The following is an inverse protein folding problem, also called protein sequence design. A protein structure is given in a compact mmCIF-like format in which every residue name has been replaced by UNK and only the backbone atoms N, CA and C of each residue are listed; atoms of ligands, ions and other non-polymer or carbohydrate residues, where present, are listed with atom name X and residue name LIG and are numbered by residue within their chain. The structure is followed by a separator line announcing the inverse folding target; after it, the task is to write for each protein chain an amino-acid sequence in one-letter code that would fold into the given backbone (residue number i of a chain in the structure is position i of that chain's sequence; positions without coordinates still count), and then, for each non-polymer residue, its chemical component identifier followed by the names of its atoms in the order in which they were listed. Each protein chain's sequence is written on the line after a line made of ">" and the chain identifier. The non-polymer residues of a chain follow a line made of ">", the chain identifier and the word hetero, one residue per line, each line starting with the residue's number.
data_IF_129004644183
#
_entry.id   IF_129004644183
#
_cell.length_a   1.000
_cell.length_b   1.000
_cell.length_c   1.000
_cell.angle_alpha   90.00
_cell.angle_beta   90.00
_cell.angle_gamma   90.00
#
_symmetry.space_group_name_H-M   'P 1'
#
loop_
_entity.id
_entity.type
_entity.pdbx_description
1 polymer ?
#
# COMPACT_ATOMS: atom_id res chain seq x y z
N UNK A 1 -10.60 -25.23 27.16
CA UNK A 1 -9.80 -24.54 28.18
C UNK A 1 -9.04 -24.21 26.97
N UNK A 2 -8.96 -23.73 25.91
CA UNK A 2 -7.90 -23.40 24.76
C UNK A 2 -7.45 -21.93 25.44
N UNK A 3 -5.87 -22.30 26.16
CA UNK A 3 -5.54 -20.65 26.18
C UNK A 3 -4.68 -20.16 24.77
N UNK A 4 -5.23 -19.15 24.26
CA UNK A 4 -4.65 -18.46 23.07
C UNK A 4 -3.64 -17.90 23.93
N UNK A 5 -2.26 -18.05 24.10
CA UNK A 5 -1.16 -17.51 24.14
C UNK A 5 -0.97 -16.53 22.89
N UNK A 6 -1.37 -15.13 23.22
CA UNK A 6 -0.99 -14.02 22.14
C UNK A 6 0.18 -14.15 21.47
N UNK A 7 0.05 -14.28 20.03
CA UNK A 7 1.45 -14.46 19.25
C UNK A 7 2.92 -13.40 19.44
N UNK A 8 2.43 -12.36 20.13
CA UNK A 8 2.77 -11.38 20.29
C UNK A 8 2.83 -10.87 22.01
N UNK A 9 3.91 -10.97 23.10
CA UNK A 9 3.53 -10.98 24.26
C UNK A 9 3.22 -9.15 24.27
N UNK A 10 2.17 -8.65 24.84
CA UNK A 10 1.87 -7.67 25.18
C UNK A 10 2.34 -6.91 26.14
N UNK A 11 2.94 -6.11 26.28
CA UNK A 11 4.22 -5.31 27.10
C UNK A 11 3.25 -4.35 28.15
N UNK A 12 2.41 -4.71 29.33
CA UNK A 12 1.48 -3.94 29.99
C UNK A 12 2.30 -2.89 30.76
N UNK A 13 3.55 -2.64 30.99
CA UNK A 13 4.49 -1.40 31.62
C UNK A 13 4.29 -0.66 30.61
N UNK A 14 4.49 -0.91 29.23
CA UNK A 14 4.71 0.18 27.97
C UNK A 14 3.15 0.93 27.77
N UNK A 15 2.35 0.27 28.50
CA UNK A 15 0.77 1.30 28.31
C UNK A 15 0.57 2.27 29.03
N UNK A 16 1.39 2.41 30.27
CA UNK A 16 1.62 3.25 31.61
C UNK A 16 2.02 4.05 31.37
N UNK A 17 3.47 4.19 30.22
CA UNK A 17 4.12 5.36 30.11
C UNK A 17 3.60 5.89 28.67
N UNK A 18 3.37 5.18 27.65
CA UNK A 18 3.04 6.07 26.36
C UNK A 18 1.71 5.06 25.46
N UNK A 19 0.31 4.99 26.11
CA UNK A 19 -0.82 4.43 25.98
C UNK A 19 -1.28 4.64 24.72
N UNK A 20 -0.98 5.68 23.70
CA UNK A 20 -1.14 5.66 22.13
C UNK A 20 -0.36 4.80 21.44
N UNK A 21 0.99 4.81 21.92
CA UNK A 21 2.24 4.09 21.29
C UNK A 21 1.55 2.37 21.53
N UNK A 22 1.08 2.16 22.22
CA UNK A 22 0.48 0.94 22.58
C UNK A 22 -0.40 -0.04 22.43
N UNK A 23 -1.44 1.17 22.34
CA UNK A 23 -2.73 1.06 21.29
C UNK A 23 -2.29 0.65 19.64
N UNK A 24 -1.49 1.46 19.22
CA UNK A 24 -1.25 1.23 17.54
C UNK A 24 -0.06 -0.04 17.63
N UNK A 25 0.16 0.04 18.22
CA UNK A 25 1.32 -1.76 18.33
C UNK A 25 0.74 -2.94 18.63
N UNK A 26 -0.30 -2.39 19.23
CA UNK A 26 -1.59 -4.09 19.62
C UNK A 26 -1.25 -5.13 18.20
N UNK A 27 -1.57 -6.21 18.13
CA UNK A 27 -1.63 -7.28 17.52
C UNK A 27 -2.83 -7.70 16.75
N UNK A 28 -4.09 -7.02 17.60
CA UNK A 28 -5.21 -7.21 17.41
C UNK A 28 -5.71 -6.08 16.94
N UNK A 29 -5.08 -4.53 16.54
CA UNK A 29 -5.34 -3.47 15.90
C UNK A 29 -5.03 -3.11 14.74
N UNK A 30 -5.84 -2.31 14.08
CA UNK A 30 -6.02 -2.01 12.87
C UNK A 30 -6.51 -1.00 12.61
N UNK A 31 -5.41 0.53 12.06
CA UNK A 31 -5.88 1.71 12.18
C UNK A 31 -5.48 2.33 10.51
N UNK A 32 -6.36 3.18 10.51
CA UNK A 32 -5.65 3.65 9.13
C UNK A 32 -5.79 5.81 9.46
N UNK A 33 -4.40 6.56 9.02
CA UNK A 33 -4.16 7.45 9.27
C UNK A 33 -4.29 8.41 8.03
N UNK A 34 -5.08 9.37 7.56
CA UNK A 34 -4.94 10.00 6.01
C UNK A 34 -4.85 10.97 6.40
N UNK A 35 -3.97 11.88 6.08
CA UNK A 35 -3.71 13.40 5.86
C UNK A 35 -4.15 14.24 4.11
N UNK A 36 -5.40 14.58 4.43
CA UNK A 36 -5.61 15.11 3.18
C UNK A 36 -5.33 16.73 2.95
N UNK A 37 -4.95 17.90 1.80
CA UNK A 37 -4.58 18.88 1.29
C UNK A 37 -4.93 19.67 0.17
N UNK A 38 -5.04 20.36 0.16
CA UNK A 38 -5.68 20.83 -0.99
C UNK A 38 -4.64 22.71 -1.18
N UNK A 39 -4.14 22.75 -1.98
CA UNK A 39 -2.99 23.71 -2.24
C UNK A 39 -2.97 24.39 -3.69
N UNK A 40 -3.99 25.65 -3.74
CA UNK A 40 -3.72 25.63 -5.45
C UNK A 40 -4.73 24.66 -6.11
N UNK A 41 -4.07 24.34 -7.29
CA UNK A 41 -4.42 23.82 -8.07
C UNK A 41 -3.89 22.16 -8.01
N UNK A 42 -3.59 21.74 -6.92
CA UNK A 42 -3.10 20.39 -6.15
C UNK A 42 -3.36 19.67 -4.94
N UNK A 43 -3.77 18.35 -5.20
CA UNK A 43 -4.38 18.11 -3.76
C UNK A 43 -3.67 16.79 -3.50
N UNK A 44 -3.00 17.18 -2.26
CA UNK A 44 -2.16 16.39 -1.75
C UNK A 44 -2.45 15.11 -0.68
N UNK A 45 -2.25 13.51 -1.13
CA UNK A 45 -2.58 13.06 -0.16
C UNK A 45 -1.21 11.98 0.60
N UNK A 46 -1.34 12.00 2.08
CA UNK A 46 -0.51 11.02 2.17
C UNK A 46 -1.16 10.05 3.88
N UNK A 47 -1.16 8.87 3.47
CA UNK A 47 -1.90 8.02 4.18
C UNK A 47 -1.23 6.98 5.09
N UNK A 48 -1.13 6.43 6.12
CA UNK A 48 -0.43 5.32 6.42
C UNK A 48 -1.28 4.20 7.46
N UNK A 49 -1.42 3.40 6.71
CA UNK A 49 -2.28 1.87 7.37
C UNK A 49 -1.48 1.33 7.41
N UNK A 50 -1.79 0.47 8.55
CA UNK A 50 -1.54 -0.96 9.16
C UNK A 50 -2.42 -1.68 10.04
N UNK A 51 -2.71 -2.79 9.97
CA UNK A 51 -3.22 -4.13 10.65
C UNK A 51 -2.42 -5.21 11.02
N UNK A 52 -2.61 -5.37 12.32
CA UNK A 52 -1.83 -5.91 13.39
C UNK A 52 -2.11 -7.28 12.82
N UNK A 53 -1.12 -8.64 13.02
CA UNK A 53 -0.82 -9.95 13.03
C UNK A 53 -2.10 -10.61 13.82
N UNK A 54 -2.62 -10.58 14.51
CA UNK A 54 -3.55 -10.79 14.81
C UNK A 54 -5.02 -10.65 14.76
N UNK A 55 -5.47 -9.33 13.86
CA UNK A 55 -6.57 -8.95 13.70
C UNK A 55 -7.48 -9.37 12.19
N UNK A 56 -8.42 -9.84 13.10
CA UNK A 56 -9.43 -10.49 12.22
C UNK A 56 -10.75 -9.29 11.94
N UNK A 57 -11.05 -9.54 10.53
CA UNK A 57 -12.01 -8.42 10.34
C UNK A 57 -13.15 -9.56 9.91
N UNK A 58 -14.45 -9.03 10.35
CA UNK A 58 -15.72 -9.81 10.20
C UNK A 58 -16.39 -9.30 8.76
N UNK A 59 -16.06 -8.21 8.68
CA UNK A 59 -16.79 -7.18 7.35
C UNK A 59 -15.98 -7.40 6.11
N UNK A 60 -14.88 -8.09 6.36
CA UNK A 60 -13.47 -8.21 4.92
C UNK A 60 -12.44 -9.54 5.52
N UNK A 61 -13.18 -10.65 4.90
CA UNK A 61 -12.08 -11.32 5.38
C UNK A 61 -11.19 -11.60 4.54
N UNK A 62 -10.86 -11.06 3.36
CA UNK A 62 -9.77 -11.08 2.67
C UNK A 62 -8.77 -9.80 2.76
N UNK A 63 -9.28 -9.49 4.02
CA UNK A 63 -8.29 -8.30 4.72
C UNK A 63 -6.85 -9.27 5.22
N UNK A 64 -5.58 -8.12 4.35
CA UNK A 64 -4.43 -8.78 4.85
C UNK A 64 -3.73 -8.38 6.03
N UNK A 65 -3.98 -9.38 7.06
CA UNK A 65 -2.75 -8.69 8.13
C UNK A 65 -1.58 -8.73 8.12
N UNK A 66 -0.81 -8.53 9.32
CA UNK A 66 0.24 -8.25 9.13
C UNK A 66 0.61 -7.25 8.33
N UNK A 67 0.19 -6.00 8.10
CA UNK A 67 0.22 -5.41 6.81
C UNK A 67 0.94 -3.86 7.04
N UNK A 68 1.71 -3.18 6.74
CA UNK A 68 1.55 -2.09 6.93
C UNK A 68 2.18 -1.49 5.36
N UNK A 69 1.02 -0.34 5.43
CA UNK A 69 1.02 0.70 3.96
C UNK A 69 1.15 2.00 4.24
N UNK A 70 2.38 2.12 3.50
CA UNK A 70 2.48 4.03 2.78
C UNK A 70 2.05 4.09 1.66
N UNK A 71 1.22 5.15 1.22
CA UNK A 71 0.85 5.97 -0.02
C UNK A 71 1.30 7.21 0.15
N UNK A 72 1.86 7.78 -0.69
CA UNK A 72 1.67 9.30 -0.95
C UNK A 72 1.67 9.34 -2.53
N UNK A 73 0.30 10.91 -2.61
CA UNK A 73 -0.02 10.80 -4.00
C UNK A 73 -0.09 12.42 -4.06
N UNK A 74 -0.16 12.92 -5.30
CA UNK A 74 -0.32 14.67 -5.86
C UNK A 74 -1.62 14.05 -7.07
N UNK A 75 -2.12 15.04 -6.77
CA UNK A 75 -2.69 15.08 -7.62
C UNK A 75 -2.90 17.12 -8.85
N UNK A 76 -2.59 17.01 -9.51
CA UNK A 76 -2.68 18.61 -10.14
C UNK A 76 -3.43 18.67 -11.59
N UNK A 77 -4.40 19.98 -11.41
CA UNK A 77 -5.05 20.41 -12.14
C UNK A 77 -4.77 21.29 -12.81
N UNK A 78 -4.55 21.43 -14.25
CA UNK A 78 -3.48 22.82 -15.20
C UNK A 78 -4.30 22.74 -16.28
N UNK A 79 -4.03 24.00 -16.69
CA UNK A 79 -4.85 24.58 -18.11
C UNK A 79 -6.12 24.47 -17.84
N UNK A 80 -6.62 24.95 -16.52
CA UNK A 80 -8.29 24.96 -16.64
C UNK A 80 -8.71 23.86 -16.61
N UNK A 81 -8.40 22.72 -15.55
CA UNK A 81 -8.85 21.27 -15.64
C UNK A 81 -8.75 20.73 -16.61
N UNK A 82 -8.00 20.94 -17.71
CA UNK A 82 -7.97 20.25 -19.20
C UNK A 82 -7.06 19.43 -19.04
N UNK A 83 -6.38 19.55 -18.30
CA UNK A 83 -5.37 18.53 -17.65
C UNK A 83 -5.04 18.09 -16.47
N UNK A 84 -5.38 17.06 -16.58
CA UNK A 84 -5.18 16.27 -14.95
C UNK A 84 -3.90 15.20 -14.90
N UNK A 85 -3.40 14.83 -14.23
CA UNK A 85 -2.45 14.82 -13.62
C UNK A 85 -2.34 14.15 -12.29
N UNK A 86 -2.35 12.76 -11.96
CA UNK A 86 -1.99 12.15 -10.84
C UNK A 86 -1.06 11.46 -10.82
N UNK A 87 -0.12 11.01 -10.09
CA UNK A 87 0.78 10.48 -9.79
C UNK A 87 1.08 9.88 -8.03
N UNK A 88 1.72 9.24 -7.80
CA UNK A 88 2.08 8.59 -6.23
C UNK A 88 3.03 7.38 -6.13
N UNK A 89 3.12 7.13 -4.64
CA UNK A 89 4.04 5.99 -4.66
C UNK A 89 3.31 5.01 -3.13
N UNK A 90 3.39 3.99 -3.71
CA UNK A 90 2.64 2.80 -2.16
C UNK A 90 3.76 2.07 -2.08
N UNK A 91 3.74 1.71 -0.42
CA UNK A 91 4.97 0.74 -0.23
C UNK A 91 4.26 0.22 0.28
N UNK A 92 4.54 -1.05 0.26
CA UNK A 92 3.87 -1.83 1.51
C UNK A 92 4.60 -3.04 1.97
N UNK A 93 4.59 -3.68 2.97
CA UNK A 93 5.46 -4.80 3.84
C UNK A 93 4.20 -5.63 4.75
N UNK A 94 4.55 -5.98 4.70
CA UNK A 94 4.06 -7.58 5.95
C UNK A 94 4.82 -8.05 6.83
N UNK A 95 5.42 -7.33 7.50
CA UNK A 95 6.63 -7.42 8.54
C UNK A 95 6.88 -6.54 10.02
N UNK A 96 5.40 -6.61 10.27
CA UNK A 96 5.06 -6.54 11.62
C UNK A 96 5.56 -7.06 12.59
N UNK A 97 5.39 -8.39 12.44
CA UNK A 97 6.23 -9.39 12.90
C UNK A 97 7.40 -9.77 12.59
N UNK A 98 8.65 -9.53 13.46
CA UNK A 98 9.78 -10.16 13.18
C UNK A 98 9.90 -11.90 12.66
N UNK A 99 9.13 -12.22 12.91
CA UNK A 99 8.84 -13.65 12.83
C UNK A 99 8.37 -14.34 11.24
N UNK A 100 8.36 -13.65 10.69
CA UNK A 100 7.44 -13.40 9.19
C UNK A 100 8.43 -14.48 8.25
N UNK A 101 7.86 -15.27 8.25
CA UNK A 101 8.62 -16.76 7.54
C UNK A 101 9.15 -16.10 5.87
N UNK A 102 8.28 -15.20 5.58
CA UNK A 102 7.88 -15.00 4.08
C UNK A 102 7.71 -13.76 3.89
N UNK A 103 8.88 -12.36 4.39
CA UNK A 103 8.76 -11.07 4.79
C UNK A 103 8.47 -10.52 3.08
N UNK A 104 7.44 -9.65 2.78
CA UNK A 104 7.36 -9.44 1.21
C UNK A 104 7.31 -7.60 1.43
N UNK A 105 8.21 -6.93 0.45
CA UNK A 105 7.90 -5.58 0.31
C UNK A 105 7.21 -5.49 -1.32
N UNK A 106 6.22 -4.86 -1.06
CA UNK A 106 5.57 -4.27 -2.15
C UNK A 106 6.20 -2.76 -2.99
N UNK A 107 6.74 -2.18 -3.62
CA UNK A 107 6.68 -0.56 -4.18
C UNK A 107 6.05 -0.76 -5.38
N UNK A 108 5.12 0.49 -5.30
CA UNK A 108 4.59 0.66 -6.58
C UNK A 108 4.29 2.17 -6.84
N UNK A 109 4.51 2.37 -8.31
CA UNK A 109 4.91 4.21 -8.31
C UNK A 109 3.57 3.66 -9.47
N UNK A 110 2.66 5.22 -9.77
CA UNK A 110 1.64 4.69 -10.79
C UNK A 110 1.96 6.80 -11.07
N UNK A 111 1.57 6.55 -12.37
CA UNK A 111 1.00 7.41 -12.89
C UNK A 111 -0.06 7.69 -13.77
N UNK A 112 -1.36 8.67 -14.00
CA UNK A 112 -2.34 8.62 -14.45
C UNK A 112 -2.53 10.60 -15.21
N UNK A 113 -2.21 10.28 -16.19
CA UNK A 113 -2.07 11.45 -17.40
C UNK A 113 -3.57 11.69 -17.66
N UNK A 114 -4.27 12.60 -18.07
CA UNK A 114 -6.05 13.16 -18.45
C UNK A 114 -6.06 14.40 -19.28
N UNK A 115 -5.82 14.47 -20.71
CA UNK A 115 -6.46 15.55 -21.58
C UNK A 115 -7.43 15.91 -21.82
N UNK A 116 -8.04 16.46 -21.61
CA UNK A 116 -9.36 17.07 -21.96
C UNK A 116 -9.37 18.90 -22.72
N UNK A 117 -9.62 18.46 -23.64
CA UNK A 117 -9.25 19.73 -24.62
C UNK A 117 -10.07 20.43 -24.40
N UNK A 118 -11.34 19.82 -24.75
CA UNK A 118 -12.51 20.79 -24.79
C UNK A 118 -13.74 20.05 -25.33
N UNK A 119 -14.92 20.19 -25.04
CA UNK A 119 -16.16 19.73 -25.89
C UNK A 119 -15.91 19.49 -27.55
N UNK A 120 -16.88 18.32 -27.59
CA UNK A 120 -16.35 18.06 -29.34
C UNK A 120 -14.94 17.67 -29.31
N UNK A 121 -14.01 17.72 -28.79
CA UNK A 121 -12.50 16.84 -28.92
C UNK A 121 -12.27 15.67 -28.65
N UNK A 122 -11.36 15.12 -28.99
CA UNK A 122 -10.70 13.67 -28.37
C UNK A 122 -10.43 13.98 -27.11
N UNK A 123 -10.56 12.71 -26.23
CA UNK A 123 -10.17 12.75 -24.84
C UNK A 123 -8.99 11.89 -24.97
N UNK A 124 -7.96 12.18 -24.01
CA UNK A 124 -6.36 11.40 -23.61
C UNK A 124 -6.37 10.89 -22.48
N UNK A 125 -6.48 9.48 -22.55
CA UNK A 125 -5.52 8.75 -21.46
C UNK A 125 -4.52 8.43 -21.30
N UNK A 126 -3.10 8.88 -20.22
CA UNK A 126 -2.10 7.44 -20.25
C UNK A 126 -1.77 7.55 -18.93
N UNK A 127 -1.92 6.09 -18.35
CA UNK A 127 -1.98 5.70 -17.50
C UNK A 127 -0.48 4.95 -17.25
N UNK A 128 0.67 5.08 -16.25
CA UNK A 128 1.56 3.98 -15.73
C UNK A 128 1.34 3.17 -14.61
N UNK A 129 2.08 2.23 -14.10
CA UNK A 129 1.45 1.46 -12.82
C UNK A 129 3.22 0.62 -12.74
N UNK A 130 4.22 0.91 -12.01
CA UNK A 130 5.21 0.22 -12.36
C UNK A 130 5.01 -0.68 -10.55
N UNK A 131 4.84 -2.01 -10.59
CA UNK A 131 5.18 -2.76 -8.63
C UNK A 131 6.51 -3.20 -8.77
N UNK A 132 7.32 -3.15 -8.56
CA UNK A 132 8.00 -3.97 -7.66
C UNK A 132 7.67 -4.51 -6.20
N UNK A 133 8.09 -6.13 -6.48
CA UNK A 133 8.29 -6.99 -5.03
C UNK A 133 9.22 -7.61 -4.88
N UNK A 134 9.83 -7.54 -3.61
CA UNK A 134 11.15 -8.29 -3.30
C UNK A 134 10.65 -8.67 -1.47
N UNK A 135 11.35 -9.82 -1.19
CA UNK A 135 11.44 -10.31 -0.28
C UNK A 135 12.69 -10.72 0.71
N UNK A 136 13.72 -9.68 0.59
CA UNK A 136 15.07 -9.79 0.88
C UNK A 136 15.53 -11.13 0.77
N UNK A 137 15.37 -12.05 0.70
CA UNK A 137 15.65 -13.55 0.74
C UNK A 137 16.81 -13.30 -0.25
N UNK A 138 18.30 -13.47 -0.12
CA UNK A 138 19.41 -13.86 -0.75
C UNK A 138 19.93 -15.07 -0.47
N UNK A 139 19.40 -15.89 0.35
CA UNK A 139 20.04 -17.25 0.16
C UNK A 139 18.91 -18.21 -0.47
N UNK A 140 18.90 -19.28 -0.77
CA UNK A 140 17.94 -20.39 -0.81
C UNK A 140 18.09 -21.05 0.82
N UNK A 141 16.70 -21.07 0.77
CA UNK A 141 16.35 -21.46 2.11
C UNK A 141 15.89 -23.52 2.33
N UNK A 142 16.21 -24.13 3.18
CA UNK A 142 16.32 -25.73 3.36
C UNK A 142 14.96 -25.93 4.19
N UNK A 143 14.32 -26.76 3.87
CA UNK A 143 13.09 -26.65 4.24
C UNK A 143 12.95 -28.69 3.77
N UNK A 144 13.25 -28.90 4.96
CA UNK A 144 12.80 -30.69 5.09
C UNK A 144 13.82 -31.44 4.85
N UNK A 145 15.14 -30.99 4.47
CA UNK A 145 16.34 -31.07 4.23
C UNK A 145 16.61 -31.14 2.67
N UNK A 146 15.57 -29.77 1.90
CA UNK A 146 15.43 -30.08 0.54
C UNK A 146 16.25 -28.62 0.32
N UNK A 147 16.85 -28.21 -0.53
CA UNK A 147 17.30 -26.75 -0.86
C UNK A 147 15.86 -25.97 -1.60
N UNK A 148 15.33 -25.19 -1.00
CA UNK A 148 13.85 -24.52 -2.09
C UNK A 148 14.60 -23.34 -2.12
N UNK A 149 14.04 -22.72 -3.61
CA UNK A 149 14.15 -20.88 -3.61
C UNK A 149 12.91 -20.43 -3.56
N UNK A 150 13.23 -20.25 -2.12
CA UNK A 150 11.97 -18.83 -2.08
C UNK A 150 12.36 -17.25 -2.07
N UNK A 151 12.98 -17.01 -2.88
CA UNK A 151 13.48 -15.72 -3.41
C UNK A 151 12.49 -15.07 -4.12
N UNK A 152 12.30 -13.69 -3.95
CA UNK A 152 11.33 -13.20 -4.55
C UNK A 152 11.87 -11.62 -5.14
N UNK A 153 11.96 -11.72 -6.16
CA UNK A 153 12.63 -10.29 -6.68
C UNK A 153 11.71 -9.82 -8.33
N UNK A 154 10.52 -9.53 -8.20
CA UNK A 154 9.72 -9.71 -9.45
C UNK A 154 9.53 -7.85 -9.24
N UNK A 155 9.11 -7.33 -10.88
CA UNK A 155 9.11 -6.36 -11.45
C UNK A 155 8.06 -6.05 -12.32
N UNK A 156 7.04 -5.63 -12.14
CA UNK A 156 5.48 -5.37 -13.69
C UNK A 156 5.52 -4.17 -14.00
N UNK A 157 5.46 -3.64 -14.95
CA UNK A 157 5.25 -2.55 -15.21
C UNK A 157 3.96 -2.49 -16.56
N UNK A 158 2.84 -1.84 -16.04
CA UNK A 158 2.24 -1.72 -16.96
C UNK A 158 2.16 -0.22 -17.82
N UNK A 159 1.95 -0.06 -19.11
CA UNK A 159 1.00 1.19 -19.84
C UNK A 159 -0.07 1.06 -20.38
N UNK A 160 -1.00 1.51 -19.80
CA UNK A 160 -2.13 1.97 -21.24
C UNK A 160 -2.52 3.37 -21.20
N UNK A 161 -3.04 3.61 -22.98
CA UNK A 161 -2.93 4.54 -23.47
C UNK A 161 -4.15 4.55 -24.21
N UNK A 162 -5.50 5.19 -23.97
CA UNK A 162 -6.83 5.51 -24.56
C UNK A 162 -7.00 6.79 -25.18
N UNK A 163 -7.87 6.58 -26.37
CA UNK A 163 -7.99 7.74 -26.82
C UNK A 163 -9.39 8.17 -26.91
N UNK A 164 -10.89 8.49 -26.41
CA UNK A 164 -11.85 8.72 -26.65
C UNK A 164 -12.52 9.64 -27.22
N UNK A 165 -13.16 9.35 -28.25
CA UNK A 165 -13.48 10.12 -29.52
C UNK A 165 -15.05 10.28 -29.36
N UNK A 166 -15.85 11.54 -29.28
CA UNK A 166 -17.01 11.91 -28.98
C UNK A 166 -18.03 11.92 -30.01
N UNK A 167 -18.43 10.83 -30.74
CA UNK A 167 -19.57 10.58 -31.92
C UNK A 167 -21.07 11.82 -31.50
N UNK A 168 -21.03 12.80 -32.71
CA UNK A 168 -22.22 13.34 -32.55
C UNK A 168 -23.41 12.94 -33.03
#
# INVERSE_FOLDING_TARGET
>A
NTNMTPLVPIDLNSFKSKPFASIINMPSSAFNIRLRGNYGKNMFLVEYRQVGPEYVSLGNPFLMSNARQFTISDRLSLLNRKLLLNFGFKHLDNKILKTTVNPLNTNTIFMNLTFLPGPGMPTFVINYQSIGKNNEKTQLDSVGGKTVDLREDSNASTNMMAITVPFK
#
